data_IF_862102859706
#
_entry.id   IF_862102859706
#
_cell.length_a   1.000
_cell.length_b   1.000
_cell.length_c   1.000
_cell.angle_alpha   90.00
_cell.angle_beta   90.00
_cell.angle_gamma   90.00
#
_symmetry.space_group_name_H-M   'P 1'
#
loop_
_entity.id
_entity.type
_entity.pdbx_description
1 polymer ?
#
# COMPACT_ATOMS: atom_id res chain seq x y z
N UNK A 1 37.94 -46.47 79.45
CA UNK A 1 37.41 -45.53 78.62
C UNK A 1 36.90 -45.74 77.00
N UNK A 2 35.45 -45.64 77.20
CA UNK A 2 34.74 -46.07 76.52
C UNK A 2 34.52 -44.94 75.37
N UNK A 3 34.74 -45.46 73.75
CA UNK A 3 34.40 -44.44 73.20
C UNK A 3 33.44 -44.08 72.15
N UNK A 4 32.98 -42.67 72.34
CA UNK A 4 31.39 -42.02 71.88
C UNK A 4 30.94 -42.73 70.22
N UNK A 5 30.14 -43.18 70.31
CA UNK A 5 29.66 -43.14 69.08
C UNK A 5 28.80 -41.66 68.37
N UNK A 6 29.36 -41.59 67.49
CA UNK A 6 28.91 -40.31 66.18
C UNK A 6 27.56 -40.88 65.87
N UNK A 7 26.38 -40.52 66.45
CA UNK A 7 25.25 -40.69 65.30
C UNK A 7 24.98 -39.63 64.22
N UNK A 8 24.97 -39.90 62.77
CA UNK A 8 25.45 -39.07 61.80
C UNK A 8 23.90 -39.26 61.95
N UNK A 9 23.08 -37.97 61.72
CA UNK A 9 21.47 -37.81 61.22
C UNK A 9 21.68 -37.61 59.55
N UNK A 10 21.24 -37.96 59.05
CA UNK A 10 21.05 -38.37 57.54
C UNK A 10 19.91 -37.36 57.47
N UNK A 11 20.38 -35.67 57.19
CA UNK A 11 19.99 -34.89 56.70
C UNK A 11 18.54 -35.39 55.42
N UNK A 12 17.27 -35.68 56.00
CA UNK A 12 16.06 -35.79 54.46
C UNK A 12 16.28 -34.77 53.46
N UNK A 13 16.81 -34.92 52.08
CA UNK A 13 16.55 -34.34 51.10
C UNK A 13 15.59 -34.08 50.59
N UNK A 14 14.45 -34.32 50.81
CA UNK A 14 12.70 -34.20 50.48
C UNK A 14 13.26 -32.33 50.35
N UNK A 15 12.41 -31.39 50.01
CA UNK A 15 12.01 -30.40 50.06
C UNK A 15 10.98 -30.06 50.74
N UNK A 16 11.00 -29.15 51.31
CA UNK A 16 9.52 -28.61 52.38
C UNK A 16 8.45 -28.08 51.25
N UNK A 17 7.69 -28.43 51.22
CA UNK A 17 6.39 -28.51 50.48
C UNK A 17 5.20 -27.83 51.33
N UNK A 18 4.39 -26.67 51.09
CA UNK A 18 3.66 -25.41 50.88
C UNK A 18 2.92 -25.47 50.38
N UNK A 19 1.31 -25.86 50.25
CA UNK A 19 0.31 -26.19 49.22
C UNK A 19 -0.40 -24.51 49.56
N UNK A 20 -1.20 -23.88 48.66
CA UNK A 20 -2.02 -22.94 48.75
C UNK A 20 -2.74 -23.18 48.06
N UNK A 21 -4.31 -22.58 48.15
CA UNK A 21 -5.42 -22.38 47.41
C UNK A 21 -6.03 -21.03 46.84
N UNK A 22 -5.78 -21.00 45.61
CA UNK A 22 -5.85 -19.34 44.93
C UNK A 22 -7.28 -19.12 44.50
N UNK A 23 -8.22 -20.34 44.74
CA UNK A 23 -9.73 -20.17 44.35
C UNK A 23 -10.07 -21.68 43.82
N UNK A 24 -11.42 -21.29 42.92
CA UNK A 24 -12.27 -21.88 42.30
C UNK A 24 -12.31 -21.71 40.79
N UNK A 25 -11.88 -22.67 40.04
CA UNK A 25 -12.26 -22.41 38.18
C UNK A 25 -14.05 -22.52 38.36
N UNK A 26 -14.08 -22.27 36.65
CA UNK A 26 -15.59 -22.02 36.11
C UNK A 26 -16.26 -23.41 36.75
N UNK A 27 -15.66 -24.81 36.85
CA UNK A 27 -16.23 -25.78 37.09
C UNK A 27 -17.00 -25.83 38.56
N UNK A 28 -16.11 -24.83 39.27
CA UNK A 28 -16.27 -25.04 40.96
C UNK A 28 -14.97 -25.79 41.29
N UNK A 29 -13.66 -26.38 40.53
CA UNK A 29 -12.97 -26.81 41.29
C UNK A 29 -11.75 -26.29 42.05
N UNK A 30 -11.06 -26.45 42.67
CA UNK A 30 -10.42 -26.38 43.71
C UNK A 30 -8.76 -25.74 43.13
N UNK A 31 -8.61 -24.67 42.60
CA UNK A 31 -6.94 -24.33 41.80
C UNK A 31 -6.38 -24.10 43.09
N UNK A 32 -5.21 -25.07 43.26
CA UNK A 32 -4.05 -25.30 44.12
C UNK A 32 -2.79 -25.20 43.26
N UNK A 33 -1.57 -24.91 44.32
CA UNK A 33 -0.73 -24.60 43.69
C UNK A 33 0.43 -25.03 44.87
N UNK A 34 1.80 -25.46 44.72
CA UNK A 34 2.62 -26.19 45.35
C UNK A 34 3.78 -25.15 45.54
N UNK A 35 4.74 -24.63 46.36
CA UNK A 35 5.48 -24.20 46.42
C UNK A 35 6.39 -25.07 47.37
N UNK A 36 8.06 -25.20 46.65
CA UNK A 36 9.01 -25.54 47.38
C UNK A 36 10.27 -25.37 48.09
N UNK A 37 10.99 -25.63 49.20
CA UNK A 37 11.98 -24.83 49.73
C UNK A 37 13.08 -26.22 50.23
N UNK A 38 14.24 -25.49 49.91
CA UNK A 38 15.55 -26.72 50.42
C UNK A 38 15.78 -26.21 51.68
N UNK A 39 15.60 -24.87 51.74
CA UNK A 39 16.14 -23.80 53.15
C UNK A 39 15.35 -24.45 54.68
N UNK A 40 13.96 -24.22 54.72
CA UNK A 40 12.61 -24.57 55.50
C UNK A 40 11.23 -24.68 55.27
N UNK A 41 10.69 -24.89 55.73
CA UNK A 41 9.06 -24.98 55.54
C UNK A 41 8.02 -23.22 55.88
N UNK A 42 9.08 -22.83 56.37
CA UNK A 42 8.94 -21.00 56.64
C UNK A 42 9.23 -20.61 55.34
N UNK A 43 10.29 -20.51 54.66
CA UNK A 43 10.70 -20.34 53.27
C UNK A 43 9.48 -21.06 52.39
N UNK A 44 9.39 -21.72 52.43
CA UNK A 44 8.35 -22.22 51.06
C UNK A 44 7.09 -21.55 51.56
N UNK A 45 6.49 -21.36 52.98
CA UNK A 45 5.64 -20.96 52.87
C UNK A 45 5.18 -18.97 52.32
N UNK A 46 6.64 -18.74 52.81
CA UNK A 46 6.46 -17.27 52.53
C UNK A 46 6.16 -16.75 50.97
N UNK A 47 7.56 -18.17 50.49
CA UNK A 47 6.85 -17.93 48.49
C UNK A 47 5.38 -18.02 48.33
N UNK A 48 5.00 -18.88 48.92
CA UNK A 48 3.33 -19.48 48.87
C UNK A 48 2.66 -17.95 48.89
N UNK A 49 2.62 -17.22 50.16
CA UNK A 49 2.55 -16.30 50.74
C UNK A 49 2.43 -14.94 49.66
N UNK A 50 3.68 -15.07 49.32
CA UNK A 50 4.54 -13.91 48.28
C UNK A 50 3.76 -13.85 46.78
N UNK A 51 3.25 -15.20 46.43
CA UNK A 51 2.65 -15.55 45.29
C UNK A 51 1.19 -15.47 45.54
N UNK A 52 0.45 -15.88 46.31
CA UNK A 52 -1.11 -15.62 46.78
C UNK A 52 -1.28 -14.43 47.03
N UNK A 53 -0.65 -13.29 47.73
CA UNK A 53 -0.81 -11.54 47.69
C UNK A 53 -0.45 -11.44 46.41
N UNK A 54 0.68 -11.95 44.90
CA UNK A 54 0.53 -11.17 44.10
C UNK A 54 -0.88 -11.80 43.34
N UNK A 55 -1.42 -12.76 43.27
CA UNK A 55 -2.25 -13.18 42.60
C UNK A 55 -3.50 -12.59 42.67
N UNK A 56 -3.54 -12.32 44.31
CA UNK A 56 -4.86 -11.73 44.66
C UNK A 56 -5.31 -10.23 44.11
N UNK A 57 -4.12 -9.50 44.00
CA UNK A 57 -3.68 -8.14 43.54
C UNK A 57 -3.89 -8.21 42.16
N UNK A 58 -3.46 -9.43 41.00
CA UNK A 58 -3.91 -9.77 39.78
C UNK A 58 -5.44 -9.67 39.40
N UNK A 59 -5.95 -10.65 40.22
CA UNK A 59 -7.43 -10.41 40.31
C UNK A 59 -8.04 -9.59 40.41
N UNK A 60 -7.50 -8.06 41.72
CA UNK A 60 -8.20 -6.98 42.14
C UNK A 60 -7.84 -5.89 40.38
N UNK A 61 -7.39 -6.39 39.88
CA UNK A 61 -6.33 -5.55 38.76
C UNK A 61 -6.99 -5.87 37.41
N UNK A 62 -8.13 -6.66 37.01
CA UNK A 62 -8.45 -7.77 35.86
C UNK A 62 -8.56 -9.00 35.94
N UNK A 63 -8.23 -9.81 36.57
CA UNK A 63 -8.61 -11.34 36.88
C UNK A 63 -7.18 -11.99 35.52
N UNK A 64 -6.65 -12.77 36.47
CA UNK A 64 -6.04 -14.23 35.28
C UNK A 64 -7.34 -14.89 34.89
N UNK A 65 -8.07 -14.40 33.86
CA UNK A 65 -8.42 -15.39 32.72
C UNK A 65 -7.19 -15.68 32.22
N UNK A 66 -6.87 -17.31 31.84
CA UNK A 66 -6.20 -17.92 30.82
C UNK A 66 -6.80 -17.15 29.58
N UNK A 67 -5.60 -16.52 28.96
CA UNK A 67 -6.11 -15.51 28.13
C UNK A 67 -5.77 -16.90 26.53
N UNK A 68 -6.55 -16.74 25.93
CA UNK A 68 -6.65 -17.91 24.47
C UNK A 68 -5.07 -17.72 24.20
N UNK A 69 -4.16 -18.72 23.97
CA UNK A 69 -3.09 -18.78 23.14
C UNK A 69 -3.10 -19.13 21.72
N UNK A 70 -3.79 -18.26 21.13
CA UNK A 70 -4.27 -18.06 20.09
C UNK A 70 -2.82 -17.65 18.70
N UNK A 71 -2.60 -18.52 17.83
CA UNK A 71 -1.10 -18.56 17.09
C UNK A 71 -2.02 -17.23 16.41
N UNK A 72 -0.64 -16.32 15.84
CA UNK A 72 -0.58 -15.08 15.20
C UNK A 72 -1.30 -15.53 13.55
N UNK A 73 -0.83 -16.18 13.08
CA UNK A 73 -1.26 -16.65 11.93
C UNK A 73 -3.37 -16.80 11.40
N UNK A 74 -3.73 -17.02 12.99
CA UNK A 74 -5.15 -17.44 12.79
C UNK A 74 -5.51 -16.46 13.33
N UNK A 75 -5.37 -15.26 14.19
CA UNK A 75 -5.98 -14.18 14.20
C UNK A 75 -5.74 -13.17 13.05
N UNK A 76 -4.49 -13.13 12.55
CA UNK A 76 -4.78 -12.13 11.57
C UNK A 76 -5.04 -12.25 10.52
N UNK A 77 -5.95 -13.74 10.02
CA UNK A 77 -6.55 -13.55 9.34
C UNK A 77 -8.05 -13.18 9.66
N UNK A 78 -8.29 -13.51 10.93
CA UNK A 78 -9.80 -13.41 11.51
C UNK A 78 -9.94 -12.09 11.88
N UNK A 79 -8.79 -11.16 11.94
CA UNK A 79 -8.86 -9.60 12.47
C UNK A 79 -9.03 -8.86 11.30
N UNK A 80 -8.24 -9.63 9.80
CA UNK A 80 -8.64 -8.85 8.27
C UNK A 80 -10.00 -9.00 7.93
N UNK A 81 -10.82 -9.98 7.99
CA UNK A 81 -11.82 -10.64 7.70
C UNK A 81 -12.66 -9.58 8.16
N UNK A 82 -12.35 -9.39 9.82
CA UNK A 82 -13.72 -8.77 10.38
C UNK A 82 -13.99 -7.24 10.17
N UNK A 83 -12.26 -6.39 9.87
CA UNK A 83 -12.16 -5.35 10.34
C UNK A 83 -11.52 -4.82 8.99
N UNK A 84 -11.27 -4.92 8.39
CA UNK A 84 -10.77 -4.49 6.89
C UNK A 84 -11.33 -4.68 5.84
N UNK A 85 -11.61 -6.32 5.28
CA UNK A 85 -12.27 -6.71 4.48
C UNK A 85 -13.40 -5.97 4.09
N UNK A 86 -14.34 -5.30 5.00
CA UNK A 86 -15.68 -5.10 4.79
C UNK A 86 -15.65 -3.40 4.28
N UNK A 87 -14.51 -3.05 4.93
CA UNK A 87 -14.38 -1.73 4.70
C UNK A 87 -13.57 -0.62 3.68
N UNK A 88 -12.82 -1.83 3.22
CA UNK A 88 -11.65 -1.55 2.10
C UNK A 88 -12.24 -2.41 0.64
N UNK A 89 -11.69 -1.47 -0.34
CA UNK A 89 -12.09 -2.24 -2.10
C UNK A 89 -11.03 -3.25 -1.96
N UNK A 90 -11.74 -4.58 -2.79
CA UNK A 90 -11.24 -5.89 -3.07
C UNK A 90 -9.67 -5.71 -3.41
N UNK A 91 -9.03 -4.77 -4.44
CA UNK A 91 -7.83 -4.52 -4.58
C UNK A 91 -6.72 -4.36 -3.38
N UNK A 92 -7.36 -2.90 -2.71
CA UNK A 92 -7.04 -2.60 -1.61
C UNK A 92 -6.57 -3.76 -0.26
N UNK A 93 -7.67 -4.08 0.04
CA UNK A 93 -7.98 -5.64 0.62
C UNK A 93 -7.07 -6.58 0.29
N UNK A 94 -6.59 -7.35 -1.21
CA UNK A 94 -5.52 -7.86 -1.31
C UNK A 94 -4.30 -7.63 -1.46
N UNK A 95 -3.94 -6.31 -2.29
CA UNK A 95 -3.00 -6.12 -2.38
C UNK A 95 -2.00 -5.51 -1.07
N UNK A 96 -2.72 -4.85 -0.24
CA UNK A 96 -2.10 -3.89 0.67
C UNK A 96 -2.57 -4.74 2.09
N UNK A 97 -2.98 -5.41 2.71
CA UNK A 97 -3.38 -6.46 3.56
C UNK A 97 -2.78 -7.56 3.39
N UNK A 98 -3.60 -8.29 2.14
CA UNK A 98 -3.60 -10.02 2.42
C UNK A 98 -2.12 -10.32 2.08
N UNK A 99 -1.86 -9.84 0.70
CA UNK A 99 -0.51 -10.16 0.08
C UNK A 99 0.55 -10.40 1.11
N UNK A 100 1.04 -8.96 1.47
CA UNK A 100 1.78 -8.93 2.85
C UNK A 100 1.59 -9.94 4.29
N UNK A 101 0.33 -10.08 4.54
CA UNK A 101 0.11 -10.73 5.30
C UNK A 101 1.02 -12.24 5.52
N UNK A 102 0.47 -13.16 4.21
CA UNK A 102 0.99 -14.18 3.71
C UNK A 102 2.00 -14.15 3.40
N UNK A 103 2.74 -13.44 2.77
CA UNK A 103 4.16 -14.12 2.21
C UNK A 103 5.28 -13.43 2.51
N UNK A 104 4.59 -12.18 4.15
CA UNK A 104 5.93 -11.82 4.98
C UNK A 104 5.62 -12.14 6.58
N UNK A 105 4.39 -11.74 7.03
CA UNK A 105 3.98 -11.72 8.40
C UNK A 105 3.59 -12.71 8.44
N UNK A 106 3.14 -13.87 8.65
CA UNK A 106 3.17 -15.00 8.72
C UNK A 106 3.94 -16.77 8.30
N UNK A 107 4.54 -15.79 7.31
CA UNK A 107 6.07 -16.88 7.75
C UNK A 107 6.66 -16.39 8.90
N UNK A 108 6.90 -15.25 9.57
CA UNK A 108 7.50 -15.15 10.34
C UNK A 108 7.37 -15.03 11.74
N UNK A 109 6.24 -14.49 11.88
CA UNK A 109 5.09 -14.66 13.23
C UNK A 109 4.29 -15.42 13.27
N UNK A 110 3.89 -16.51 12.24
CA UNK A 110 2.73 -17.50 12.29
C UNK A 110 2.49 -18.44 13.31
N UNK A 111 3.59 -18.89 13.54
CA UNK A 111 3.51 -20.24 14.83
C UNK A 111 3.35 -19.31 16.53
N UNK A 112 3.51 -17.87 16.61
CA UNK A 112 3.93 -17.17 17.35
C UNK A 112 2.60 -17.02 18.14
N UNK A 113 2.47 -17.13 19.64
CA UNK A 113 1.24 -16.88 20.15
C UNK A 113 1.59 -15.68 20.56
N UNK A 114 0.33 -14.97 20.03
CA UNK A 114 -0.11 -13.47 20.19
C UNK A 114 0.40 -12.97 21.88
N UNK A 115 0.53 -13.29 23.00
CA UNK A 115 1.07 -13.39 24.18
C UNK A 115 2.63 -12.90 24.28
N UNK A 116 2.78 -13.85 23.06
CA UNK A 116 3.84 -14.55 23.04
C UNK A 116 5.28 -13.24 22.12
N UNK A 117 4.17 -12.31 21.84
CA UNK A 117 5.00 -11.51 20.69
C UNK A 117 5.35 -10.59 21.16
N UNK A 118 6.94 -9.85 21.75
CA UNK A 118 7.36 -9.08 22.39
C UNK A 118 7.97 -8.16 20.95
N UNK A 119 7.99 -6.42 21.29
CA UNK A 119 8.78 -5.73 20.53
C UNK A 119 9.65 -6.51 19.94
N UNK A 120 10.79 -6.89 20.76
CA UNK A 120 12.29 -7.18 20.29
C UNK A 120 12.13 -7.91 19.19
N UNK A 121 11.11 -8.91 18.76
CA UNK A 121 10.65 -9.34 17.99
C UNK A 121 10.12 -9.21 16.69
N UNK A 122 9.27 -8.17 16.49
CA UNK A 122 8.87 -7.39 15.62
C UNK A 122 10.74 -6.24 15.45
N UNK A 123 11.37 -5.75 16.37
CA UNK A 123 12.69 -5.06 15.94
C UNK A 123 13.75 -6.07 14.80
N UNK A 124 13.40 -7.48 15.34
CA UNK A 124 14.35 -8.64 14.59
C UNK A 124 13.99 -8.91 13.30
N UNK A 125 12.69 -8.75 13.30
CA UNK A 125 11.96 -8.91 11.53
C UNK A 125 12.63 -7.95 10.74
N UNK A 126 12.33 -6.41 11.27
CA UNK A 126 12.51 -5.39 10.61
C UNK A 126 14.06 -5.47 10.18
N UNK A 127 14.81 -5.71 11.54
CA UNK A 127 16.04 -5.26 11.00
C UNK A 127 16.58 -6.58 9.69
N UNK A 128 15.85 -7.57 9.79
CA UNK A 128 16.14 -8.91 9.18
C UNK A 128 15.82 -8.88 7.68
N UNK A 129 14.47 -8.09 7.59
CA UNK A 129 14.02 -7.64 6.19
C UNK A 129 14.25 -6.41 5.66
N UNK A 130 15.30 -5.65 6.56
CA UNK A 130 15.70 -4.48 5.62
C UNK A 130 17.03 -5.01 4.81
N UNK A 131 17.34 -5.84 4.85
CA UNK A 131 18.56 -6.41 3.59
C UNK A 131 17.33 -6.91 2.40
N UNK A 132 16.26 -7.37 2.18
CA UNK A 132 15.34 -7.62 1.28
C UNK A 132 14.50 -7.06 0.64
N UNK A 133 13.66 -6.04 1.41
CA UNK A 133 12.84 -5.15 0.87
C UNK A 133 12.85 -3.28 1.34
N UNK A 134 12.83 -2.48 -0.22
CA UNK A 134 12.21 -1.23 0.45
C UNK A 134 12.15 -0.84 1.78
N UNK A 135 12.02 0.39 2.71
CA UNK A 135 12.10 1.02 3.50
C UNK A 135 10.59 1.34 4.00
N UNK A 136 9.80 1.44 2.32
CA UNK A 136 8.42 1.97 2.31
C UNK A 136 7.30 0.45 2.58
N UNK A 137 8.03 -0.86 2.55
CA UNK A 137 7.43 -1.93 2.75
C UNK A 137 7.71 -2.36 3.72
N UNK A 138 8.59 -2.44 4.65
CA UNK A 138 8.70 -2.18 6.00
C UNK A 138 7.82 -1.43 6.95
N UNK A 139 7.87 -0.20 6.45
CA UNK A 139 6.69 0.54 6.85
C UNK A 139 5.36 -0.04 6.73
N UNK A 140 4.98 -0.38 5.80
CA UNK A 140 3.44 -1.26 5.79
C UNK A 140 3.50 -2.39 6.21
N UNK A 141 4.32 -3.06 6.16
CA UNK A 141 4.65 -4.53 7.10
C UNK A 141 4.19 -3.97 8.65
N UNK A 142 5.04 -3.02 9.36
CA UNK A 142 4.69 -2.37 10.88
C UNK A 142 3.20 -2.13 10.82
N UNK A 143 2.43 -1.09 9.34
CA UNK A 143 1.26 -0.79 10.18
C UNK A 143 0.16 -1.97 10.38
N UNK A 144 0.46 -2.90 9.31
CA UNK A 144 -0.32 -3.86 9.06
C UNK A 144 -0.16 -4.99 10.63
N UNK A 145 0.95 -4.97 11.17
CA UNK A 145 1.29 -5.37 12.85
C UNK A 145 0.20 -4.44 13.84
N UNK A 146 0.85 -3.23 14.15
CA UNK A 146 0.33 -2.50 14.54
C UNK A 146 -1.14 -2.33 14.59
N UNK A 147 -1.89 -2.38 13.78
CA UNK A 147 -3.58 -2.96 13.36
C UNK A 147 -3.67 -4.25 14.13
N UNK A 148 -2.82 -5.59 13.32
CA UNK A 148 -3.65 -6.73 14.25
C UNK A 148 -2.95 -6.53 15.65
N UNK A 149 -2.44 -6.44 16.29
CA UNK A 149 -1.65 -6.32 17.86
C UNK A 149 -2.76 -5.66 18.52
N UNK A 150 -2.67 -4.41 18.10
CA UNK A 150 -3.96 -3.23 18.55
C UNK A 150 -4.72 -3.64 18.32
N UNK A 151 -5.77 -4.38 17.35
CA UNK A 151 -7.37 -5.44 17.89
C UNK A 151 -6.74 -6.37 18.65
N UNK A 152 -6.19 -7.51 18.69
CA UNK A 152 -5.40 -8.12 19.53
C UNK A 152 -5.28 -7.70 21.27
N UNK A 153 -5.23 -6.85 21.57
CA UNK A 153 -5.03 -6.53 22.62
C UNK A 153 -6.51 -5.75 23.08
N UNK A 154 -6.91 -5.14 22.00
CA UNK A 154 -8.58 -4.54 22.50
C UNK A 154 -9.32 -5.64 22.83
N UNK A 155 -9.65 -7.05 22.20
CA UNK A 155 -10.08 -8.40 22.11
C UNK A 155 -9.35 -9.05 23.46
N UNK A 156 -8.23 -8.23 24.29
CA UNK A 156 -8.01 -9.12 25.09
C UNK A 156 -7.24 -10.25 25.07
N UNK A 157 -6.75 -10.30 23.75
CA UNK A 157 -5.54 -11.85 23.51
C UNK A 157 -4.56 -11.40 23.71
N UNK A 158 -4.18 -10.16 24.21
CA UNK A 158 -2.56 -9.72 24.69
C UNK A 158 -2.81 -8.88 25.68
N UNK A 159 -1.63 -8.81 26.06
CA UNK A 159 -1.80 -7.87 27.51
C UNK A 159 -1.67 -6.39 26.76
N UNK A 160 -0.90 -6.01 25.55
CA UNK A 160 -0.58 -4.73 25.07
C UNK A 160 -0.13 -4.96 23.13
N UNK A 161 -0.54 -3.91 22.52
CA UNK A 161 0.30 -4.05 21.25
C UNK A 161 2.04 -3.43 21.11
N UNK A 162 2.69 -4.54 21.20
CA UNK A 162 3.91 -4.74 20.95
C UNK A 162 4.37 -3.64 19.89
N UNK A 163 3.80 -3.46 19.20
CA UNK A 163 4.37 -2.58 18.07
C UNK A 163 3.82 -1.27 18.52
N UNK A 164 4.81 -0.83 19.37
CA UNK A 164 5.23 0.79 19.94
C UNK A 164 6.38 1.53 18.93
N UNK A 165 5.75 3.19 19.54
CA UNK A 165 6.89 3.65 19.36
C UNK A 165 8.73 3.48 19.31
N UNK A 166 8.73 2.57 20.33
CA UNK A 166 10.40 2.20 20.60
C UNK A 166 10.67 1.27 19.34
N UNK A 167 9.87 0.70 18.01
CA UNK A 167 10.39 0.23 17.25
C UNK A 167 10.95 1.04 16.40
N UNK A 168 12.37 1.21 15.80
CA UNK A 168 13.22 1.97 14.84
C UNK A 168 12.94 1.20 13.36
N UNK A 169 12.09 2.03 12.50
CA UNK A 169 11.80 1.62 10.88
C UNK A 169 12.98 2.49 10.57
N UNK A 170 13.48 1.84 9.14
CA UNK A 170 14.30 2.23 8.23
C UNK A 170 13.83 3.46 7.93
N UNK A 171 14.76 4.64 7.71
CA UNK A 171 14.70 5.85 6.58
C UNK A 171 13.96 5.81 5.65
N UNK A 172 12.49 6.41 5.50
CA UNK A 172 11.85 6.74 4.13
C UNK A 172 12.91 8.00 3.52
N UNK A 173 13.68 7.65 2.42
CA UNK A 173 14.30 8.92 1.55
C UNK A 173 13.06 8.98 0.28
N UNK A 174 13.06 10.30 0.38
CA UNK A 174 11.94 11.03 -1.10
C UNK A 174 12.43 10.35 -2.19
N UNK A 175 11.45 9.10 -2.95
CA UNK A 175 12.10 8.99 -4.14
C UNK A 175 12.41 10.59 -5.11
N UNK A 176 13.06 10.47 -5.99
CA UNK A 176 13.74 11.55 -6.86
C UNK A 176 12.35 11.53 -8.25
N UNK A 177 12.05 12.16 -8.10
CA UNK A 177 10.71 11.91 -8.88
C UNK A 177 11.16 12.34 -10.27
N UNK A 178 11.80 11.39 -11.10
CA UNK A 178 11.73 11.88 -12.66
C UNK A 178 10.69 12.43 -13.85
N UNK A 179 10.92 13.61 -14.32
CA UNK A 179 10.33 14.29 -15.34
C UNK A 179 11.05 14.41 -16.08
N UNK A 180 10.61 14.02 -17.19
CA UNK A 180 10.81 14.71 -18.75
C UNK A 180 11.32 16.75 -18.88
N UNK A 181 12.14 16.69 -19.65
CA UNK A 181 12.24 17.94 -19.69
C UNK A 181 11.47 18.59 -20.68
N UNK A 182 11.30 19.41 -21.47
CA UNK A 182 10.77 19.74 -22.46
C UNK A 182 10.85 19.18 -23.79
N UNK A 183 12.07 19.31 -24.00
CA UNK A 183 12.57 18.81 -24.98
C UNK A 183 12.49 17.10 -25.11
N UNK A 184 12.92 16.56 -23.89
CA UNK A 184 12.72 15.02 -23.21
C UNK A 184 11.22 14.70 -24.28
N UNK A 185 10.44 15.68 -23.62
CA UNK A 185 9.13 15.03 -24.03
C UNK A 185 8.51 15.13 -25.13
N UNK A 186 9.22 15.99 -26.00
CA UNK A 186 8.88 16.53 -27.78
C UNK A 186 9.72 14.75 -28.21
N UNK A 187 10.75 14.75 -27.97
CA UNK A 187 11.19 13.47 -28.61
C UNK A 187 10.12 12.16 -28.46
N UNK A 188 10.25 11.69 -27.05
CA UNK A 188 9.02 10.83 -26.99
C UNK A 188 7.66 11.22 -27.14
N UNK A 189 7.04 12.18 -27.50
CA UNK A 189 5.85 12.15 -28.18
C UNK A 189 5.94 12.07 -29.51
N UNK A 190 6.70 12.69 -30.41
CA UNK A 190 7.36 12.73 -31.38
C UNK A 190 7.00 11.07 -32.21
N UNK A 191 8.35 10.44 -31.16
CA UNK A 191 8.23 8.83 -31.42
C UNK A 191 6.70 7.98 -31.13
N UNK A 192 6.06 7.99 -30.38
CA UNK A 192 4.88 8.20 -29.87
C UNK A 192 3.85 8.16 -31.28
N UNK A 193 3.86 9.34 -31.88
CA UNK A 193 3.03 9.41 -33.23
C UNK A 193 3.12 8.22 -34.04
N UNK A 194 3.82 8.35 -34.21
CA UNK A 194 4.49 7.12 -35.45
C UNK A 194 4.88 5.17 -34.96
N UNK A 195 4.85 5.25 -33.76
CA UNK A 195 4.89 3.58 -33.48
C UNK A 195 3.90 2.99 -32.99
N UNK A 196 3.68 1.63 -33.51
CA UNK A 196 2.20 1.09 -33.40
C UNK A 196 1.60 1.14 -31.48
N UNK A 197 2.34 1.04 -30.57
CA UNK A 197 1.80 1.10 -29.29
C UNK A 197 2.12 2.69 -28.88
N UNK A 198 2.40 3.57 -29.56
CA UNK A 198 2.11 5.40 -29.24
C UNK A 198 1.29 6.06 -28.71
N UNK A 199 -0.17 5.35 -29.19
CA UNK A 199 -1.53 6.27 -28.91
C UNK A 199 -1.78 5.36 -27.66
N UNK A 200 -1.48 4.57 -26.49
CA UNK A 200 -1.63 4.90 -25.69
C UNK A 200 -1.02 5.55 -24.52
N UNK A 201 0.21 6.08 -25.02
CA UNK A 201 1.48 7.01 -24.36
C UNK A 201 1.05 8.57 -24.55
N UNK A 202 1.07 8.70 -25.76
CA UNK A 202 0.37 9.90 -26.34
C UNK A 202 -0.63 10.72 -25.61
N UNK A 203 -1.96 9.84 -25.20
CA UNK A 203 -2.98 9.83 -24.59
C UNK A 203 -2.28 10.07 -22.68
N UNK A 204 -1.42 9.07 -22.17
CA UNK A 204 -0.94 9.53 -20.81
C UNK A 204 -0.19 10.62 -20.65
N UNK A 205 0.67 11.09 -21.93
CA UNK A 205 1.29 12.27 -22.03
C UNK A 205 0.69 13.80 -21.81
N UNK A 206 -0.74 14.15 -22.97
CA UNK A 206 -1.20 14.82 -23.51
C UNK A 206 -2.20 14.51 -22.22
N UNK A 207 -2.65 14.08 -21.39
CA UNK A 207 -4.08 13.94 -20.79
C UNK A 207 -3.51 13.81 -18.82
N UNK A 208 -1.97 13.42 -18.90
CA UNK A 208 -1.94 13.23 -17.07
C UNK A 208 -2.67 12.31 -16.96
N UNK A 209 -4.07 11.73 -17.43
CA UNK A 209 -4.20 10.47 -16.58
C UNK A 209 -3.88 9.23 -16.30
N UNK A 210 -4.23 8.52 -15.44
CA UNK A 210 -3.91 7.48 -14.69
C UNK A 210 -3.89 6.17 -15.55
N UNK A 211 -2.65 5.18 -15.46
CA UNK A 211 -2.56 3.75 -15.93
C UNK A 211 -4.31 3.22 -16.04
N UNK A 212 -4.84 3.67 -14.96
CA UNK A 212 -6.01 2.65 -14.70
C UNK A 212 -7.30 3.39 -15.72
N UNK A 213 -7.14 4.78 -15.32
CA UNK A 213 -7.83 5.48 -16.16
C UNK A 213 -8.10 5.19 -17.29
N UNK A 214 -6.82 5.25 -17.95
CA UNK A 214 -6.59 4.87 -19.64
C UNK A 214 -7.17 3.57 -19.71
N UNK A 215 -6.71 2.32 -19.13
CA UNK A 215 -7.05 0.84 -19.69
C UNK A 215 -9.06 1.29 -19.05
N UNK A 216 -9.45 2.10 -18.48
CA UNK A 216 -11.01 1.91 -18.16
C UNK A 216 -11.46 3.18 -18.96
N UNK A 217 -10.83 3.96 -20.13
CA UNK A 217 -11.68 4.34 -20.96
C UNK A 217 -12.47 3.65 -22.02
N UNK A 218 -13.81 3.81 -22.17
CA UNK A 218 -14.61 3.19 -22.93
C UNK A 218 -14.86 4.62 -24.57
N UNK A 219 -15.46 3.51 -25.38
CA UNK A 219 -15.74 4.28 -26.59
C UNK A 219 -16.90 5.47 -26.21
N UNK A 220 -17.67 5.24 -25.20
CA UNK A 220 -18.81 6.31 -24.99
C UNK A 220 -18.24 7.34 -24.27
N UNK A 221 -17.33 7.10 -23.82
CA UNK A 221 -16.23 8.43 -23.06
C UNK A 221 -15.59 9.42 -23.70
N UNK A 222 -15.43 8.88 -25.40
CA UNK A 222 -14.59 9.94 -26.37
C UNK A 222 -15.93 10.88 -26.93
N UNK A 223 -16.19 11.82 -27.29
CA UNK A 223 -16.51 12.91 -28.16
C UNK A 223 -15.74 13.72 -28.87
N UNK A 224 -15.76 13.17 -30.58
CA UNK A 224 -14.72 13.22 -31.14
C UNK A 224 -15.10 14.74 -31.87
N UNK A 225 -16.16 15.14 -31.78
CA UNK A 225 -16.77 16.34 -32.14
C UNK A 225 -16.34 17.82 -31.34
N UNK A 226 -16.58 17.14 -30.12
CA UNK A 226 -16.16 18.59 -28.84
C UNK A 226 -14.49 18.74 -28.63
N UNK A 227 -13.87 16.76 -29.29
CA UNK A 227 -12.30 16.80 -29.03
C UNK A 227 -12.29 16.97 -27.10
N UNK A 228 -13.09 15.97 -26.90
CA UNK A 228 -12.44 15.50 -25.29
C UNK A 228 -12.63 14.30 -24.92
N UNK A 229 -12.39 13.98 -23.95
CA UNK A 229 -12.60 12.53 -23.00
C UNK A 229 -13.36 12.37 -21.61
N UNK A 230 -13.64 11.89 -21.16
CA UNK A 230 -14.70 11.72 -19.92
C UNK A 230 -14.29 11.01 -19.64
N UNK A 231 -13.65 11.18 -18.27
CA UNK A 231 -13.15 10.20 -16.97
C UNK A 231 -13.64 9.43 -16.62
N UNK A 232 -14.57 8.87 -15.96
CA UNK A 232 -15.93 8.29 -15.34
C UNK A 232 -15.29 7.11 -14.49
N UNK A 233 -14.17 6.18 -14.92
CA UNK A 233 -13.63 5.05 -14.18
C UNK A 233 -12.57 4.84 -14.12
N UNK A 234 -11.94 3.70 -13.27
CA UNK A 234 -10.75 3.03 -13.66
C UNK A 234 -10.57 1.61 -13.86
N UNK A 235 -9.93 0.78 -14.20
CA UNK A 235 -9.48 -0.79 -14.50
C UNK A 235 -8.56 -1.34 -13.72
N UNK A 236 -8.90 -1.76 -12.74
CA UNK A 236 -8.26 -2.70 -11.92
C UNK A 236 -8.17 -3.66 -11.84
N UNK A 237 -7.00 -4.89 -11.69
CA UNK A 237 -6.78 -6.05 -11.37
C UNK A 237 -6.26 -6.66 -10.19
N UNK A 238 -6.59 -7.19 -9.93
CA UNK A 238 -6.18 -8.29 -8.72
C UNK A 238 -6.31 -9.00 -8.12
N UNK A 239 -5.64 -10.44 -7.58
CA UNK A 239 -5.90 -11.67 -7.30
C UNK A 239 -6.95 -11.31 -5.90
N UNK A 240 -7.92 -12.52 -6.56
CA UNK A 240 -8.98 -12.43 -5.36
C UNK A 240 -8.41 -14.14 -4.77
N UNK A 241 -7.89 -14.20 -3.60
CA UNK A 241 -7.48 -15.06 -2.91
C UNK A 241 -8.06 -16.66 -2.53
N UNK A 242 -9.55 -15.91 -2.27
CA UNK A 242 -10.46 -16.68 -1.77
C UNK A 242 -11.27 -17.14 -3.00
N UNK A 243 -11.04 -16.84 -4.39
CA UNK A 243 -11.29 -17.75 -5.75
C UNK A 243 -10.42 -18.04 -6.52
N UNK A 244 -9.49 -17.92 -5.52
CA UNK A 244 -8.01 -18.62 -6.35
C UNK A 244 -8.31 -18.32 -8.16
N UNK A 245 -8.57 -16.44 -8.03
CA UNK A 245 -8.66 -15.79 -9.80
C UNK A 245 -8.37 -14.59 -9.57
N UNK A 246 -8.14 -13.86 -10.91
CA UNK A 246 -7.78 -12.64 -10.68
C UNK A 246 -9.30 -12.46 -11.65
N UNK A 247 -9.80 -10.89 -11.21
CA UNK A 247 -10.67 -10.51 -10.87
C UNK A 247 -10.56 -8.90 -11.62
N UNK A 248 -11.19 -8.27 -12.58
CA UNK A 248 -10.98 -7.52 -13.13
C UNK A 248 -12.06 -6.61 -12.82
N UNK A 249 -12.02 -5.58 -12.12
CA UNK A 249 -13.15 -4.75 -12.28
C UNK A 249 -13.16 -3.34 -12.73
N UNK A 250 -14.30 -2.59 -13.07
CA UNK A 250 -14.32 -1.31 -13.09
C UNK A 250 -14.27 -0.66 -11.72
N UNK A 251 -13.44 0.09 -11.26
CA UNK A 251 -13.64 1.03 -10.02
C UNK A 251 -13.94 2.24 -10.21
N UNK A 252 -15.06 2.37 -9.56
CA UNK A 252 -15.34 3.19 -9.65
C UNK A 252 -14.22 4.55 -9.31
N UNK A 253 -14.23 5.64 -9.26
CA UNK A 253 -13.43 6.97 -9.21
C UNK A 253 -13.15 7.03 -7.86
N UNK A 254 -11.86 6.90 -6.70
CA UNK A 254 -12.13 6.88 -5.56
C UNK A 254 -12.74 8.57 -4.87
N UNK A 255 -13.08 9.22 -5.54
CA UNK A 255 -13.62 10.32 -4.85
C UNK A 255 -14.53 11.26 -6.58
N UNK A 256 -15.37 11.93 -6.22
CA UNK A 256 -16.17 13.15 -7.09
C UNK A 256 -15.18 13.68 -7.98
N UNK A 257 -14.06 14.29 -7.74
CA UNK A 257 -12.88 15.17 -8.30
C UNK A 257 -12.91 14.54 -9.28
N UNK A 258 -12.67 13.06 -9.42
CA UNK A 258 -11.81 12.74 -10.20
C UNK A 258 -12.33 12.07 -11.81
N UNK A 259 -13.85 12.38 -11.29
CA UNK A 259 -14.54 12.31 -12.69
C UNK A 259 -14.67 13.55 -13.15
N UNK A 260 -13.85 14.01 -14.33
CA UNK A 260 -13.91 14.83 -15.34
C UNK A 260 -13.66 14.57 -16.49
N UNK A 261 -14.39 16.34 -17.68
CA UNK A 261 -13.67 15.93 -18.82
C UNK A 261 -12.41 16.77 -19.49
N UNK A 262 -11.78 16.05 -19.95
CA UNK A 262 -10.44 16.87 -20.72
C UNK A 262 -10.22 16.89 -21.59
N UNK A 263 -10.35 18.22 -22.51
CA UNK A 263 -9.79 18.43 -23.92
C UNK A 263 -8.66 17.88 -24.30
N UNK A 264 -9.10 17.26 -25.55
CA UNK A 264 -7.71 17.03 -26.40
C UNK A 264 -7.31 18.22 -26.97
N UNK A 265 -6.43 18.10 -27.62
CA UNK A 265 -5.82 19.92 -28.16
C UNK A 265 -4.84 19.02 -29.30
N UNK A 266 -3.90 17.84 -29.20
CA UNK A 266 -3.36 17.24 -30.51
C UNK A 266 -4.34 16.63 -31.60
N UNK A 267 -4.38 17.18 -32.92
CA UNK A 267 -5.31 16.53 -33.80
C UNK A 267 -5.05 15.16 -33.74
N UNK A 268 -3.16 14.89 -33.90
CA UNK A 268 -3.53 13.77 -34.52
C UNK A 268 -3.38 12.52 -33.35
N UNK A 269 -3.94 13.16 -32.05
CA UNK A 269 -4.30 12.33 -31.21
C UNK A 269 -6.04 11.96 -31.01
N UNK A 270 -6.29 12.86 -31.37
CA UNK A 270 -7.92 13.18 -31.69
C UNK A 270 -8.66 12.11 -32.70
N UNK A 271 -7.47 12.20 -34.08
CA UNK A 271 -7.92 11.34 -35.16
C UNK A 271 -7.11 10.02 -35.05
N UNK A 272 -6.54 9.66 -34.48
CA UNK A 272 -5.59 7.97 -33.75
C UNK A 272 -6.68 7.56 -33.05
N UNK A 273 -7.24 8.35 -31.92
CA UNK A 273 -8.22 7.92 -31.12
C UNK A 273 -9.66 7.50 -31.94
N UNK A 274 -10.14 8.28 -32.70
CA UNK A 274 -11.31 7.88 -33.35
C UNK A 274 -11.72 7.01 -34.40
N UNK A 275 -10.49 6.86 -35.26
CA UNK A 275 -9.81 5.56 -36.33
C UNK A 275 -9.23 4.67 -35.60
N UNK A 276 -9.04 4.12 -34.63
CA UNK A 276 -8.88 3.13 -33.73
C UNK A 276 -9.76 2.13 -34.08
N UNK A 277 -9.66 0.76 -34.34
CA UNK A 277 -10.93 -0.12 -35.08
C UNK A 277 -11.65 -1.04 -33.23
N UNK A 278 -12.63 -0.34 -33.76
CA UNK A 278 -13.53 -0.94 -32.80
C UNK A 278 -14.18 -2.20 -32.98
N UNK A 279 -13.26 -3.14 -33.90
CA UNK A 279 -13.99 -4.33 -33.92
C UNK A 279 -12.34 -5.77 -34.55
N UNK A 280 -12.57 -6.63 -33.58
CA UNK A 280 -11.57 -7.61 -33.61
C UNK A 280 -11.98 -8.57 -34.10
N UNK A 281 -11.24 -9.69 -35.16
CA UNK A 281 -11.62 -10.64 -35.70
C UNK A 281 -10.47 -11.50 -35.66
N UNK A 282 -11.25 -12.45 -34.41
CA UNK A 282 -10.63 -13.44 -34.01
C UNK A 282 -10.36 -14.84 -34.93
N UNK A 283 -9.28 -15.66 -35.64
CA UNK A 283 -9.45 -17.29 -35.88
C UNK A 283 -10.72 -18.18 -35.14
N UNK A 284 -11.75 -18.45 -35.66
CA UNK A 284 -12.87 -19.28 -35.35
C UNK A 284 -12.46 -20.45 -35.39
N UNK A 285 -12.65 -21.68 -34.51
CA UNK A 285 -12.70 -22.95 -34.12
C UNK A 285 -12.27 -23.81 -35.76
N UNK A 286 -12.84 -23.03 -36.76
CA UNK A 286 -12.80 -23.90 -37.83
C UNK A 286 -11.92 -22.81 -38.75
N UNK A 287 -10.79 -23.70 -39.98
CA UNK A 287 -10.26 -22.14 -40.78
C UNK A 287 -10.90 -21.70 -41.40
N UNK A 288 -12.09 -21.47 -41.65
CA UNK A 288 -13.26 -20.95 -42.49
C UNK A 288 -14.42 -19.78 -41.28
N UNK A 289 -14.21 -20.08 -40.15
CA UNK A 289 -15.00 -19.08 -39.21
C UNK A 289 -14.24 -18.03 -38.84
N UNK A 290 -14.66 -16.86 -38.40
CA UNK A 290 -14.02 -15.88 -37.82
C UNK A 290 -15.33 -15.21 -36.96
N UNK A 291 -14.68 -14.96 -35.54
CA UNK A 291 -15.12 -14.69 -34.67
C UNK A 291 -15.14 -13.04 -34.51
N UNK A 292 -16.27 -12.09 -34.87
CA UNK A 292 -16.40 -10.96 -34.66
C UNK A 292 -16.34 -10.48 -33.10
N UNK A 293 -15.62 -9.60 -32.00
CA UNK A 293 -15.94 -8.95 -31.01
C UNK A 293 -15.61 -7.39 -31.13
N UNK A 294 -16.24 -6.88 -30.57
CA UNK A 294 -16.65 -5.39 -30.20
C UNK A 294 -16.15 -4.90 -28.91
N UNK A 295 -14.83 -4.84 -29.07
CA UNK A 295 -14.61 -4.26 -27.75
C UNK A 295 -15.55 -3.13 -27.07
N UNK A 296 -15.53 -3.38 -25.65
CA UNK A 296 -16.32 -2.21 -25.26
C UNK A 296 -15.21 -1.08 -24.99
N UNK A 297 -13.91 -0.88 -24.24
CA UNK A 297 -13.08 -0.37 -23.59
C UNK A 297 -11.92 0.34 -25.00
N UNK A 298 -11.72 1.33 -25.27
CA UNK A 298 -10.77 2.03 -26.24
C UNK A 298 -9.02 1.14 -26.25
N UNK A 299 -9.18 1.11 -25.10
CA UNK A 299 -7.72 0.26 -24.81
C UNK A 299 -7.85 -1.24 -24.93
N UNK A 300 -8.22 -2.42 -25.45
CA UNK A 300 -7.78 -3.70 -25.48
C UNK A 300 -6.82 -4.43 -26.11
N UNK A 301 -7.29 -6.23 -25.70
CA UNK A 301 -5.77 -7.29 -25.69
C UNK A 301 -6.28 -7.62 -27.23
N UNK A 302 -5.44 -8.44 -27.98
CA UNK A 302 -5.56 -8.71 -29.28
C UNK A 302 -7.09 -9.36 -28.96
N UNK A 303 -7.62 -10.19 -28.15
CA UNK A 303 -8.60 -11.02 -28.08
C UNK A 303 -9.83 -10.44 -28.26
N UNK A 304 -9.84 -8.80 -28.39
CA UNK A 304 -10.82 -7.70 -27.51
C UNK A 304 -11.40 -7.88 -26.62
N UNK A 305 -10.28 -8.20 -25.47
CA UNK A 305 -10.63 -8.11 -23.64
C UNK A 305 -10.18 -7.18 -23.54
N UNK A 306 -11.13 -6.50 -22.00
CA UNK A 306 -10.15 -5.44 -21.49
C UNK A 306 -8.26 -5.99 -20.86
N UNK A 307 -7.99 -4.84 -21.44
CA UNK A 307 -6.46 -5.13 -20.44
C UNK A 307 -6.39 -5.38 -19.50
N UNK A 308 -5.66 -6.35 -18.81
CA UNK A 308 -4.88 -6.38 -17.35
C UNK A 308 -4.00 -5.91 -17.71
N UNK A 309 -3.91 -4.57 -16.15
CA UNK A 309 -2.68 -3.09 -16.11
C UNK A 309 -1.38 -3.90 -16.08
N UNK A 310 -1.39 -5.38 -15.72
CA UNK A 310 0.06 -5.86 -15.80
C UNK A 310 0.81 -5.82 -17.20
N UNK A 311 -0.19 -6.70 -18.04
CA UNK A 311 -0.26 -7.48 -19.01
C UNK A 311 0.00 -5.94 -20.20
N UNK A 312 -0.63 -5.08 -20.03
CA UNK A 312 -0.01 -3.69 -20.84
C UNK A 312 0.49 -3.05 -20.67
N UNK A 313 1.26 -3.08 -19.59
CA UNK A 313 2.33 -2.33 -18.91
C UNK A 313 3.78 -3.17 -19.62
N UNK A 314 3.61 -4.94 -19.31
CA UNK A 314 4.71 -5.69 -20.13
C UNK A 314 4.89 -5.57 -21.41
N UNK A 315 3.59 -5.75 -21.98
CA UNK A 315 3.29 -5.84 -23.82
C UNK A 315 3.57 -4.98 -24.65
N UNK A 316 2.96 -3.29 -24.05
CA UNK A 316 2.30 -2.16 -24.31
C UNK A 316 3.82 -1.41 -23.82
N UNK A 317 3.31 -0.54 -23.24
CA UNK A 317 4.36 0.56 -22.46
C UNK A 317 5.95 -0.04 -22.73
N UNK A 318 5.79 -0.94 -21.79
CA UNK A 318 7.60 -2.05 -21.65
C UNK A 318 8.44 -1.78 -23.20
N UNK A 319 7.10 -2.54 -23.92
CA UNK A 319 8.19 -2.72 -25.53
C UNK A 319 7.98 -1.55 -26.01
N UNK A 320 7.21 -0.27 -26.07
CA UNK A 320 7.58 0.85 -26.51
C UNK A 320 8.88 1.91 -26.13
N UNK A 321 8.94 1.75 -24.65
CA UNK A 321 9.89 2.04 -23.98
C UNK A 321 11.05 1.56 -24.20
N UNK A 322 11.48 0.18 -24.86
CA UNK A 322 12.34 -0.60 -25.49
C UNK A 322 12.82 -0.02 -26.39
N UNK A 323 11.93 0.06 -27.49
CA UNK A 323 12.08 0.78 -28.88
C UNK A 323 12.82 2.11 -28.90
N UNK A 324 12.07 2.68 -27.85
CA UNK A 324 12.19 4.37 -27.63
C UNK A 324 13.88 4.31 -27.46
N UNK A 325 14.08 3.81 -25.98
CA UNK A 325 15.75 3.75 -25.80
C UNK A 325 16.66 3.10 -26.48
N UNK A 326 16.35 2.21 -27.49
CA UNK A 326 16.98 1.90 -29.21
C UNK A 326 17.42 2.91 -30.05
N UNK A 327 16.66 3.76 -29.96
CA UNK A 327 16.67 4.84 -30.97
C UNK A 327 17.26 6.44 -30.45
N UNK A 328 16.67 6.01 -29.01
CA UNK A 328 16.93 7.41 -28.04
C UNK A 328 17.85 7.18 -26.54
N UNK A 329 18.76 6.34 -26.94
CA UNK A 329 19.52 5.90 -25.38
C UNK A 329 19.35 6.99 -24.37
N UNK A 330 19.85 8.15 -25.10
CA UNK A 330 19.84 9.24 -23.78
C UNK A 330 18.16 9.31 -22.81
N UNK A 331 17.04 9.30 -23.23
CA UNK A 331 15.57 9.56 -23.02
C UNK A 331 16.13 8.22 -21.42
N UNK A 332 15.86 9.08 -20.40
CA UNK A 332 15.18 8.05 -19.23
C UNK A 332 13.97 7.51 -19.23
N UNK A 333 13.81 6.29 -18.50
CA UNK A 333 13.09 5.03 -18.51
C UNK A 333 11.95 6.19 -17.39
N UNK A 334 10.94 6.46 -18.05
CA UNK A 334 9.49 6.95 -16.69
C UNK A 334 8.80 5.64 -16.90
N UNK A 335 7.92 5.71 -15.49
CA UNK A 335 6.60 5.05 -15.26
C UNK A 335 5.61 5.44 -16.08
N UNK A 336 4.28 5.38 -16.35
CA UNK A 336 3.18 5.83 -16.34
C UNK A 336 2.90 7.09 -15.44
N UNK A 337 2.94 6.71 -14.39
CA UNK A 337 2.88 7.27 -13.53
C UNK A 337 3.83 9.10 -12.96
N UNK A 338 5.06 8.58 -13.84
CA UNK A 338 5.84 10.00 -13.83
C UNK A 338 5.67 10.26 -15.23
N UNK A 339 4.98 10.21 -16.29
CA UNK A 339 4.69 10.95 -17.53
C UNK A 339 3.59 11.98 -16.75
N UNK A 340 2.78 10.92 -15.76
CA UNK A 340 1.72 12.58 -15.34
C UNK A 340 1.98 13.20 -14.57
N UNK A 341 3.24 12.88 -13.91
CA UNK A 341 4.19 13.93 -12.87
C UNK A 341 4.97 14.84 -14.12
N UNK A 342 5.44 14.15 -15.12
CA UNK A 342 5.74 15.11 -16.30
C UNK A 342 4.92 16.43 -16.81
N UNK A 343 3.49 16.07 -17.17
CA UNK A 343 2.49 16.26 -17.65
C UNK A 343 2.10 17.82 -16.87
N UNK A 344 2.03 17.53 -15.28
CA UNK A 344 1.81 18.28 -14.43
C UNK A 344 3.12 19.10 -14.49
N UNK A 345 4.16 19.05 -14.61
CA UNK A 345 5.18 19.80 -14.41
C UNK A 345 5.51 21.06 -15.09
N UNK A 346 5.31 20.29 -16.83
CA UNK A 346 4.76 21.11 -17.73
C UNK A 346 3.81 22.11 -18.14
N UNK A 347 2.85 21.34 -17.59
CA UNK A 347 1.36 22.64 -17.39
C UNK A 347 1.66 23.85 -16.65
N UNK A 348 2.44 23.35 -15.76
CA UNK A 348 2.93 24.32 -14.57
C UNK A 348 4.00 25.79 -14.82
N UNK A 349 5.07 24.78 -15.83
CA UNK A 349 6.29 25.34 -16.02
C UNK A 349 5.70 27.03 -17.30
N UNK A 350 4.78 26.22 -17.99
CA UNK A 350 3.43 26.83 -19.07
C UNK A 350 2.62 28.02 -18.40
N UNK A 351 2.72 27.66 -17.28
CA UNK A 351 1.56 28.71 -16.35
C UNK A 351 0.10 28.55 -16.28
N UNK A 352 0.02 27.43 -16.48
CA UNK A 352 -1.48 26.62 -16.08
C UNK A 352 -1.20 27.06 -14.83
N UNK A 353 -2.45 27.75 -14.53
CA UNK A 353 -3.03 27.76 -12.89
C UNK A 353 -2.94 26.39 -11.72
N UNK A 354 -2.13 26.04 -10.98
CA UNK A 354 -2.40 24.84 -9.63
C UNK A 354 -3.58 24.58 -9.63
N UNK A 355 -4.73 25.22 -9.79
CA UNK A 355 -6.48 24.71 -9.19
C UNK A 355 -6.49 24.11 -10.81
N UNK A 356 -6.48 24.61 -11.95
CA UNK A 356 -6.55 24.13 -13.03
C UNK A 356 -5.72 22.71 -13.44
N UNK A 357 -4.35 22.49 -13.02
CA UNK A 357 -3.95 21.27 -12.99
C UNK A 357 -4.35 20.43 -12.11
N UNK A 358 -4.71 20.38 -10.84
CA UNK A 358 -5.24 19.76 -10.18
C UNK A 358 -6.83 19.41 -10.85
N UNK A 359 -7.24 19.91 -11.40
CA UNK A 359 -8.90 19.74 -11.74
C UNK A 359 -8.57 18.70 -13.28
N UNK A 360 -7.58 19.29 -13.84
CA UNK A 360 -7.35 18.24 -14.98
C UNK A 360 -7.09 17.04 -14.87
N UNK A 361 -5.83 16.81 -13.40
CA UNK A 361 -5.72 15.79 -13.31
C UNK A 361 -6.75 15.02 -12.34
N UNK A 362 -7.73 15.78 -11.39
CA UNK A 362 -8.27 14.87 -10.99
C UNK A 362 -7.94 14.95 -9.26
N UNK A 363 -7.06 15.74 -8.82
CA UNK A 363 -6.51 15.76 -7.83
C UNK A 363 -7.78 16.50 -6.22
N UNK A 364 -8.01 16.16 -5.56
CA UNK A 364 -8.48 16.71 -4.28
C UNK A 364 -7.90 16.93 -3.45
N UNK A 365 -6.61 17.32 -3.27
CA UNK A 365 -5.55 18.41 -2.42
C UNK A 365 -4.58 18.94 -3.14
N UNK A 366 -4.38 20.00 -3.12
CA UNK A 366 -3.25 21.00 -4.01
C UNK A 366 -1.85 20.36 -3.19
N UNK A 367 -1.78 19.87 -2.29
CA UNK A 367 -0.54 19.47 -1.58
C UNK A 367 0.69 18.13 -2.64
N UNK A 368 -0.24 17.97 -3.33
CA UNK A 368 0.88 17.42 -4.46
C UNK A 368 1.70 18.06 -5.26
N UNK A 369 0.90 19.71 -5.45
CA UNK A 369 1.48 20.29 -6.44
C UNK A 369 2.29 21.54 -5.88
N UNK A 370 2.12 21.63 -4.35
CA UNK A 370 2.66 22.42 -3.71
C UNK A 370 4.21 22.01 -3.85
N UNK A 371 4.53 21.20 -3.32
CA UNK A 371 5.67 20.40 -3.68
C UNK A 371 6.64 20.26 -5.16
N UNK A 372 6.02 20.67 -5.99
CA UNK A 372 6.76 21.47 -7.37
C UNK A 372 6.53 22.90 -7.51
N UNK A 373 6.05 23.43 -6.36
CA UNK A 373 6.34 24.86 -6.34
C UNK A 373 7.85 25.26 -5.30
N UNK A 374 7.84 24.12 -4.37
CA UNK A 374 9.02 24.53 -3.58
C UNK A 374 9.98 24.69 -4.48
N UNK A 375 10.59 24.44 -5.88
CA UNK A 375 11.54 24.42 -6.17
C UNK A 375 11.26 25.78 -7.60
N UNK A 376 10.51 26.56 -7.44
CA UNK A 376 10.11 27.70 -7.94
C UNK A 376 11.53 28.80 -7.79
N UNK A 377 11.93 28.68 -8.83
CA UNK A 377 12.68 29.98 -8.88
C UNK A 377 12.60 31.37 -8.50
N UNK A 378 13.55 31.90 -8.17
CA UNK A 378 13.20 33.75 -7.79
C UNK A 378 13.04 34.20 -8.73
N UNK A 379 13.28 34.28 -9.94
CA UNK A 379 12.87 34.45 -11.58
C UNK A 379 11.38 34.27 -11.70
N UNK A 380 11.09 33.10 -11.72
CA UNK A 380 9.51 32.83 -11.96
C UNK A 380 8.78 33.49 -10.68
N UNK A 381 9.31 33.97 -9.72
CA UNK A 381 8.27 34.52 -9.13
C UNK A 381 8.50 36.27 -8.99
N UNK A 382 9.55 36.57 -9.38
CA UNK A 382 9.57 38.10 -9.86
C UNK A 382 8.28 38.28 -11.27
N UNK A 383 8.47 36.94 -12.18
CA UNK A 383 7.93 37.26 -13.38
C UNK A 383 6.23 37.66 -12.65
N UNK A 384 5.94 36.39 -12.18
CA UNK A 384 4.58 36.35 -11.29
C UNK A 384 3.84 37.64 -10.91
N UNK A 385 4.83 38.04 -10.41
CA UNK A 385 5.07 39.83 -9.78
C UNK A 385 4.68 40.66 -10.48
N UNK A 386 5.79 40.83 -11.32
CA UNK A 386 6.17 42.04 -12.61
C UNK A 386 4.19 41.61 -13.53
N UNK A 387 3.79 40.88 -13.99
CA UNK A 387 2.47 40.92 -14.78
C UNK A 387 1.25 41.68 -13.89
N UNK A 388 1.69 41.77 -12.23
CA UNK A 388 0.57 42.80 -11.57
C UNK A 388 0.81 43.86 -11.76
N UNK A 389 1.97 44.95 -12.22
CA UNK A 389 2.34 46.07 -12.34
C UNK A 389 1.54 46.54 -13.50
N UNK A 390 0.60 47.17 -13.60
CA UNK A 390 0.29 47.72 -14.57
C UNK A 390 0.96 49.03 -15.09
N UNK A 391 1.42 49.18 -16.81
CA UNK A 391 2.43 50.09 -16.92
C UNK A 391 2.80 50.90 -16.96
N UNK A 392 3.14 51.83 -16.32
CA UNK A 392 2.86 53.38 -15.95
C UNK A 392 3.18 53.95 -17.30
N UNK A 393 2.13 54.40 -17.78
CA UNK A 393 2.04 55.12 -19.10
C UNK A 393 3.12 56.26 -18.62
N UNK A 394 4.24 56.64 -19.12
CA UNK A 394 5.28 58.02 -19.25
C UNK A 394 3.99 58.90 -19.53
N UNK A 395 3.71 59.66 -19.01
CA UNK A 395 3.35 61.33 -18.99
C UNK A 395 4.12 61.65 -19.97
N UNK A 396 4.57 61.77 -21.09
CA UNK A 396 5.05 63.09 -21.54
C UNK A 396 4.35 64.32 -21.84
N UNK A 397 4.78 65.42 -20.35
CA UNK A 397 4.61 66.47 -20.48
C UNK A 397 5.62 66.80 -21.86
N UNK A 398 4.83 67.45 -22.63
CA UNK A 398 5.26 68.06 -23.86
C UNK A 398 5.31 69.87 -23.48
N UNK A 399 6.38 70.77 -23.85
CA UNK A 399 6.32 72.15 -23.50
C UNK A 399 5.29 73.03 -23.72
#
# INVERSE_FOLDING_TARGET
MPSAKQTDKKKNDRPYEHKITLGKDINGRLIRKSFYSTKSKADAKRKAEKYKAHYELELLCGGHEERPRIPFKSWVTECLDLYKKPFVKGNTYSGTYLIPVQQRLIPWFGEMKLDEILPIHIQKYINEMTSKYAPETLHKDFTILSFVMQHAADNGLCSSNPASKSIHLPRIEPPDKKTYTQEEYDIVYSFAKEHPNGLSVMLLMETGITRSELLGLKWEDIDADAGTISIRQGLVAYENLDKEKWVMESDGLKNKYRQRTIPIVDEVLLERLTNKPRKVYLAGKSKKSQQVVNPEFVFYSPEGKPYQPQNWSRRVYNAFMKDLRAEHPEIPRLTPHELRHTRATLWLAQGVSPLMVAKLLGHCDLKMLTRVYDHTSVETLREAIAWQIPDQEETRDEP
#
